data_IF_155071075031
#
_entry.id   IF_155071075031
#
_cell.length_a   1.000
_cell.length_b   1.000
_cell.length_c   1.000
_cell.angle_alpha   90.00
_cell.angle_beta   90.00
_cell.angle_gamma   90.00
#
_symmetry.space_group_name_H-M   'P 1'
#
loop_
_entity.id
_entity.type
_entity.pdbx_description
1 polymer ?
#
# COMPACT_ATOMS: atom_id res chain seq x y z
N UNK A 1 2.55 -10.52 32.22
CA UNK A 1 1.75 -9.65 31.19
C UNK A 1 2.87 -8.91 30.23
N UNK A 2 3.49 -9.71 29.26
CA UNK A 2 4.35 -9.07 28.34
C UNK A 2 4.20 -8.27 27.33
N UNK A 3 4.49 -6.91 27.52
CA UNK A 3 4.43 -5.77 26.71
C UNK A 3 5.00 -6.48 25.21
N UNK A 4 4.03 -6.92 24.16
CA UNK A 4 5.04 -7.31 23.12
C UNK A 4 4.28 -6.17 22.33
N UNK A 5 4.94 -5.03 22.02
CA UNK A 5 5.05 -3.82 21.10
C UNK A 5 6.53 -3.91 20.56
N UNK A 6 6.42 -4.41 19.10
CA UNK A 6 7.68 -4.62 18.12
C UNK A 6 7.52 -3.54 17.58
N UNK A 7 6.66 -2.34 17.33
CA UNK A 7 6.46 -1.07 16.50
C UNK A 7 7.98 -0.25 17.46
N UNK A 8 8.26 0.47 16.64
CA UNK A 8 9.11 1.72 17.03
C UNK A 8 7.96 3.09 16.71
N UNK A 9 7.96 3.91 17.10
CA UNK A 9 8.01 5.15 17.51
C UNK A 9 9.65 6.16 16.80
N UNK A 10 9.43 7.10 15.85
CA UNK A 10 10.49 7.41 15.61
C UNK A 10 10.65 8.60 14.16
N UNK A 11 11.65 8.92 13.53
CA UNK A 11 11.22 9.59 12.59
C UNK A 11 11.55 8.47 11.09
N UNK A 12 11.18 9.39 10.31
CA UNK A 12 10.65 8.45 9.12
C UNK A 12 11.91 8.22 8.46
N UNK A 13 12.88 9.00 8.52
CA UNK A 13 14.66 9.18 8.35
C UNK A 13 15.23 7.47 8.93
N UNK A 14 14.79 7.02 10.53
CA UNK A 14 14.97 5.72 10.98
C UNK A 14 14.39 4.60 10.42
N UNK A 15 13.40 4.71 9.52
CA UNK A 15 13.10 3.62 8.82
C UNK A 15 13.91 3.21 7.59
N UNK A 16 13.94 1.56 7.66
CA UNK A 16 14.12 0.64 5.71
C UNK A 16 13.43 1.24 5.39
N UNK A 17 13.95 1.02 3.76
CA UNK A 17 13.14 0.82 2.79
C UNK A 17 12.46 -0.32 2.69
N UNK A 18 11.00 -0.01 2.63
CA UNK A 18 10.03 -1.53 2.78
C UNK A 18 9.71 -1.53 3.55
N UNK A 19 10.22 -0.78 4.97
CA UNK A 19 8.86 -1.17 5.94
C UNK A 19 7.80 -0.35 6.16
N UNK A 20 6.79 -1.27 6.54
CA UNK A 20 5.00 -0.54 6.71
C UNK A 20 5.08 0.23 7.93
N UNK A 21 4.75 1.61 7.64
CA UNK A 21 4.78 2.71 8.48
C UNK A 21 3.17 3.13 8.84
N UNK A 22 3.02 3.55 9.93
CA UNK A 22 1.97 4.71 10.59
C UNK A 22 2.21 5.78 10.34
N UNK A 23 1.42 7.03 9.90
CA UNK A 23 1.20 8.03 9.79
C UNK A 23 0.13 8.65 10.74
N UNK A 24 0.16 9.70 11.13
CA UNK A 24 -0.90 10.52 11.67
C UNK A 24 -0.90 11.66 10.42
N UNK A 25 -2.18 11.32 10.00
CA UNK A 25 -2.73 13.06 9.29
C UNK A 25 -3.47 13.74 9.87
N UNK A 26 -3.40 14.84 9.78
CA UNK A 26 -3.41 16.08 10.27
C UNK A 26 -5.05 16.24 9.83
N UNK A 27 -5.46 15.35 8.69
CA UNK A 27 -6.60 16.31 7.84
C UNK A 27 -7.73 15.01 8.09
N UNK A 28 -7.38 13.89 8.78
CA UNK A 28 -8.42 13.01 9.38
C UNK A 28 -8.44 11.74 10.34
N UNK A 29 -8.91 11.76 11.30
CA UNK A 29 -8.87 11.12 12.35
C UNK A 29 -8.40 9.83 12.50
N UNK A 30 -7.48 9.05 11.37
CA UNK A 30 -7.54 7.67 11.64
C UNK A 30 -5.70 7.56 10.88
N UNK A 31 -4.97 6.63 11.10
CA UNK A 31 -3.69 6.97 10.50
C UNK A 31 -3.82 6.46 9.28
N UNK A 32 -2.62 7.18 8.36
CA UNK A 32 -2.34 6.54 7.26
C UNK A 32 -1.51 5.74 7.34
N UNK A 33 -1.83 4.54 6.56
CA UNK A 33 -0.54 3.30 6.76
C UNK A 33 0.13 3.70 4.94
N UNK A 34 1.49 3.22 5.01
CA UNK A 34 2.19 3.57 3.93
C UNK A 34 3.34 2.83 4.41
N UNK A 35 3.59 2.11 2.94
CA UNK A 35 4.45 1.40 2.72
C UNK A 35 6.06 2.46 1.93
N UNK A 36 7.45 2.62 3.05
CA UNK A 36 8.46 3.49 3.19
C UNK A 36 9.50 3.19 1.57
N UNK A 37 9.48 4.02 0.62
CA UNK A 37 10.17 4.07 -0.39
C UNK A 37 10.89 4.98 -0.38
N UNK A 38 12.22 5.00 -0.40
CA UNK A 38 13.76 5.52 -0.46
C UNK A 38 13.64 6.34 -1.94
N UNK A 39 13.39 7.56 -1.85
CA UNK A 39 14.31 8.24 -2.92
C UNK A 39 14.59 9.33 -1.95
N UNK A 40 16.01 9.95 -2.15
CA UNK A 40 16.93 10.68 -1.78
C UNK A 40 16.51 12.05 -2.94
N UNK A 41 16.33 13.17 -2.67
CA UNK A 41 15.94 14.09 -4.25
C UNK A 41 17.16 14.70 -4.11
N UNK A 42 17.67 14.94 -5.65
CA UNK A 42 19.16 15.48 -6.01
C UNK A 42 19.43 16.42 -5.83
N UNK A 43 18.88 17.19 -4.80
CA UNK A 43 19.23 18.56 -3.94
C UNK A 43 19.72 18.19 -2.67
N UNK A 44 19.69 17.33 -1.99
CA UNK A 44 19.85 16.30 -0.80
C UNK A 44 18.87 16.22 0.13
N UNK A 45 17.79 16.94 -0.02
CA UNK A 45 16.42 17.11 0.74
C UNK A 45 16.52 15.96 1.37
N UNK A 46 16.03 15.54 2.78
CA UNK A 46 15.97 14.23 3.23
C UNK A 46 14.32 14.55 3.00
N UNK A 47 13.99 13.96 2.23
CA UNK A 47 12.47 13.10 1.58
C UNK A 47 12.32 11.76 1.62
N UNK A 48 10.79 11.60 1.88
CA UNK A 48 10.64 10.13 1.81
C UNK A 48 9.27 10.32 0.67
N UNK A 49 9.63 9.13 -0.02
CA UNK A 49 8.50 8.53 -0.71
C UNK A 49 7.50 7.56 -0.28
N UNK A 50 6.09 7.42 0.08
CA UNK A 50 5.37 7.07 1.02
C UNK A 50 4.32 6.58 -0.27
N UNK A 51 4.22 5.27 -0.36
CA UNK A 51 2.83 4.45 -1.39
C UNK A 51 1.99 4.34 -0.13
N UNK A 52 1.08 5.04 0.06
CA UNK A 52 0.05 5.16 1.00
C UNK A 52 -0.74 4.31 0.27
N UNK A 53 -1.02 3.34 1.31
CA UNK A 53 -2.47 2.36 0.73
C UNK A 53 -3.64 2.62 1.78
N UNK A 54 -4.17 3.60 1.81
CA UNK A 54 -5.07 3.94 2.26
C UNK A 54 -6.36 3.12 1.51
N UNK A 55 -7.24 2.31 2.49
CA UNK A 55 -8.60 1.60 2.49
C UNK A 55 -9.87 2.59 2.12
N UNK A 56 -10.06 3.27 0.97
CA UNK A 56 -11.29 3.95 0.50
C UNK A 56 -11.38 4.28 -0.67
N UNK A 57 -12.47 3.84 -1.49
CA UNK A 57 -13.07 4.41 -2.48
C UNK A 57 -12.81 5.89 -3.20
N UNK A 58 -12.65 6.43 -1.93
CA UNK A 58 -12.66 8.18 -1.97
C UNK A 58 -11.19 8.28 -2.14
N UNK A 59 -10.43 7.65 -1.60
CA UNK A 59 -8.51 8.28 -1.29
C UNK A 59 -8.24 7.00 -1.74
N UNK A 60 -7.77 6.58 -3.08
CA UNK A 60 -6.93 5.57 -3.06
C UNK A 60 -5.40 5.52 -2.81
N UNK A 61 -4.71 4.52 -3.57
CA UNK A 61 -3.25 4.37 -3.31
C UNK A 61 -2.93 5.45 -3.73
N UNK A 62 -1.93 5.53 -3.10
CA UNK A 62 -1.39 6.82 -3.55
C UNK A 62 -0.12 7.84 -3.35
N UNK A 63 1.33 8.10 -4.22
CA UNK A 63 2.20 8.08 -4.22
C UNK A 63 2.18 9.34 -3.14
N UNK A 64 3.14 9.64 -1.76
CA UNK A 64 2.76 11.01 -1.56
C UNK A 64 4.62 10.78 -1.16
N UNK A 65 5.24 12.52 -1.31
CA UNK A 65 6.46 12.68 -1.26
C UNK A 65 6.37 14.04 0.41
N UNK A 66 7.06 13.15 1.06
CA UNK A 66 7.07 13.94 2.66
C UNK A 66 8.73 14.26 3.32
N UNK A 67 8.90 15.17 4.12
CA UNK A 67 9.80 15.50 4.67
C UNK A 67 9.96 13.68 5.56
N UNK A 68 11.26 13.48 5.63
CA UNK A 68 12.16 12.55 6.18
C UNK A 68 12.19 12.64 8.09
N UNK A 69 11.91 13.91 8.68
CA UNK A 69 11.81 14.56 9.66
C UNK A 69 10.41 14.30 10.18
N UNK A 70 9.41 14.04 9.59
CA UNK A 70 8.23 13.58 10.18
C UNK A 70 7.98 12.40 11.36
N UNK A 71 6.94 12.38 12.36
CA UNK A 71 6.91 11.33 13.23
C UNK A 71 5.98 9.93 12.65
N UNK A 72 6.57 8.71 13.07
CA UNK A 72 6.28 7.75 12.57
C UNK A 72 5.94 6.60 13.45
N UNK A 73 5.00 5.01 13.39
CA UNK A 73 5.14 4.72 13.81
C UNK A 73 5.75 3.31 12.73
N UNK A 74 7.11 3.01 13.30
CA UNK A 74 7.50 1.69 12.21
C UNK A 74 7.05 0.48 12.71
N UNK A 75 6.30 -0.24 11.95
CA UNK A 75 6.10 -1.73 11.91
C UNK A 75 6.39 -2.84 11.54
N UNK A 76 7.83 -2.67 10.65
CA UNK A 76 9.07 -3.26 10.50
C UNK A 76 8.45 -3.62 9.13
N UNK A 77 9.52 -4.52 8.46
CA UNK A 77 9.30 -5.02 7.04
C UNK A 77 8.44 -6.96 6.88
N UNK A 78 8.05 -7.42 8.03
CA UNK A 78 7.25 -8.51 8.16
C UNK A 78 6.56 -8.45 7.64
N UNK A 79 5.58 -7.46 7.15
CA UNK A 79 4.52 -7.31 6.71
C UNK A 79 4.15 -7.94 5.56
N UNK A 80 2.87 -8.45 4.66
CA UNK A 80 2.48 -9.13 3.27
C UNK A 80 1.53 -8.37 2.94
N UNK A 81 2.07 -8.40 1.62
CA UNK A 81 0.91 -7.95 0.40
C UNK A 81 0.48 -9.05 -0.05
N UNK A 82 -0.86 -9.33 0.18
CA UNK A 82 -1.39 -10.36 -0.42
C UNK A 82 -2.52 -10.01 -1.54
N UNK A 83 -2.08 -10.89 -2.64
CA UNK A 83 -3.71 -10.46 -3.74
C UNK A 83 -4.72 -11.69 -3.72
N UNK A 84 -6.13 -10.82 -3.82
CA UNK A 84 -7.08 -11.98 -3.39
C UNK A 84 -7.56 -12.13 -4.84
N UNK A 85 -7.18 -13.57 -5.15
CA UNK A 85 -7.59 -13.98 -6.25
C UNK A 85 -9.00 -14.56 -5.89
N UNK A 86 -10.20 -14.62 -6.93
CA UNK A 86 -11.34 -14.41 -7.22
C UNK A 86 -11.45 -16.34 -6.62
N UNK A 87 -12.55 -16.82 -5.87
CA UNK A 87 -12.44 -18.23 -6.10
C UNK A 87 -13.31 -18.41 -7.29
N UNK A 88 -14.00 -20.02 -7.44
CA UNK A 88 -13.90 -20.22 -8.91
C UNK A 88 -15.50 -19.79 -9.02
N UNK A 89 -15.94 -19.90 -7.93
CA UNK A 89 -17.55 -19.45 -7.58
C UNK A 89 -17.44 -17.99 -8.07
N UNK A 90 -16.88 -17.07 -8.08
CA UNK A 90 -16.89 -15.97 -7.58
C UNK A 90 -16.23 -15.03 -9.16
N UNK A 91 -16.17 -15.76 -10.35
CA UNK A 91 -15.29 -15.61 -11.44
C UNK A 91 -16.00 -14.51 -11.93
N UNK A 92 -15.69 -13.25 -12.08
CA UNK A 92 -15.90 -12.02 -12.81
C UNK A 92 -15.59 -10.74 -11.61
N UNK A 93 -15.76 -11.17 -10.16
CA UNK A 93 -15.41 -9.85 -9.61
C UNK A 93 -14.28 -9.50 -8.96
N UNK A 94 -13.06 -10.24 -9.26
CA UNK A 94 -11.78 -9.97 -8.51
C UNK A 94 -10.79 -9.61 -10.03
N UNK A 95 -11.58 -9.84 -10.79
CA UNK A 95 -10.46 -9.07 -12.14
C UNK A 95 -10.91 -8.26 -12.59
N UNK A 96 -10.28 -6.72 -12.89
CA UNK A 96 -10.73 -5.71 -13.05
C UNK A 96 -10.64 -5.58 -14.83
N UNK A 97 -11.15 -5.21 -15.38
CA UNK A 97 -10.89 -4.93 -16.58
C UNK A 97 -9.98 -4.08 -17.74
N UNK A 98 -10.33 -3.39 -16.42
CA UNK A 98 -9.69 -1.50 -16.93
C UNK A 98 -8.81 -1.48 -15.66
N UNK A 99 -7.19 -2.29 -16.39
CA UNK A 99 -5.92 -1.94 -15.28
C UNK A 99 -5.75 -0.60 -15.43
N UNK A 100 -6.16 0.29 -15.51
CA UNK A 100 -5.75 1.59 -15.39
C UNK A 100 -6.28 2.65 -14.49
N UNK A 101 -7.06 2.17 -13.49
CA UNK A 101 -7.63 2.61 -12.34
C UNK A 101 -6.84 2.22 -11.36
N UNK A 102 -6.38 3.48 -10.27
CA UNK A 102 -5.50 2.99 -8.68
C UNK A 102 -5.73 2.18 -8.47
N UNK A 103 -5.12 1.73 -7.23
CA UNK A 103 -5.46 0.75 -6.65
C UNK A 103 -5.62 -0.69 -7.35
N UNK A 104 -5.30 -1.11 -8.52
CA UNK A 104 -5.33 -1.82 -9.60
C UNK A 104 -3.87 -2.49 -9.49
N UNK A 105 -3.95 -4.49 -9.18
CA UNK A 105 -2.35 -4.38 -9.11
C UNK A 105 -2.52 -5.31 -10.63
N UNK A 106 -1.01 -5.02 -11.44
CA UNK A 106 -0.81 -5.80 -12.74
C UNK A 106 0.25 -6.90 -12.19
N UNK A 107 0.28 -7.97 -12.27
CA UNK A 107 1.17 -9.41 -11.77
C UNK A 107 1.89 -9.26 -13.47
N UNK A 108 2.79 -9.27 -13.52
CA UNK A 108 3.89 -9.83 -14.52
C UNK A 108 4.85 -10.41 -14.36
N UNK A 109 5.29 -11.89 -14.69
CA UNK A 109 6.22 -12.71 -14.40
C UNK A 109 6.02 -12.83 -12.48
N UNK A 110 6.87 -12.00 -11.50
CA UNK A 110 6.89 -12.21 -9.98
C UNK A 110 7.25 -11.42 -9.72
N UNK A 111 6.99 -9.89 -10.61
CA UNK A 111 6.50 -8.94 -9.94
C UNK A 111 5.26 -8.35 -9.65
N UNK A 112 4.82 -7.75 -8.35
CA UNK A 112 3.07 -7.08 -8.15
C UNK A 112 3.60 -5.74 -8.19
N UNK A 113 2.89 -5.43 -9.46
CA UNK A 113 3.34 -3.72 -9.28
C UNK A 113 1.78 -3.03 -9.26
N UNK A 114 1.55 -2.51 -8.47
CA UNK A 114 0.64 -1.68 -8.04
C UNK A 114 0.52 -0.15 -8.77
N UNK A 115 -0.84 -0.25 -9.14
CA UNK A 115 -1.33 1.77 -10.03
C UNK A 115 -1.34 2.24 -8.95
N UNK A 116 -0.46 3.38 -8.81
CA UNK A 116 -1.04 4.84 -7.68
C UNK A 116 -1.70 5.61 -8.67
N UNK A 117 -2.94 5.85 -7.59
CA UNK A 117 -3.38 7.06 -7.93
C UNK A 117 -2.66 8.65 -7.48
N UNK A 118 -2.88 9.62 -8.07
CA UNK A 118 -1.85 11.14 -7.41
C UNK A 118 -2.18 11.35 -5.86
N UNK A 119 -1.83 11.70 -5.05
CA UNK A 119 -2.11 12.96 -3.94
C UNK A 119 -3.36 14.14 -4.16
N UNK A 120 -4.36 13.76 -3.30
CA UNK A 120 -5.53 14.95 -3.42
C UNK A 120 -4.96 16.42 -3.46
N UNK A 121 -5.25 17.12 -4.47
CA UNK A 121 -4.65 18.51 -4.63
C UNK A 121 -3.42 18.26 -5.98
N UNK A 122 -3.04 17.24 -5.78
CA UNK A 122 -2.27 17.17 -7.16
C UNK A 122 -2.44 17.02 -8.41
N UNK A 123 -3.08 17.61 -9.60
CA UNK A 123 -3.22 17.53 -10.82
C UNK A 123 -2.06 17.56 -11.83
N UNK A 124 -0.54 17.39 -11.57
CA UNK A 124 0.05 17.48 -12.11
C UNK A 124 1.21 16.41 -12.43
N UNK A 125 1.60 15.86 -11.10
CA UNK A 125 1.69 14.16 -10.82
C UNK A 125 1.62 13.30 -12.47
N UNK A 126 2.82 12.76 -13.06
CA UNK A 126 2.33 11.45 -13.74
C UNK A 126 1.25 10.29 -13.12
N UNK A 127 0.43 9.39 -13.11
CA UNK A 127 0.07 8.25 -12.03
C UNK A 127 1.65 7.49 -12.26
N UNK A 128 1.81 7.00 -11.08
CA UNK A 128 2.93 6.05 -10.74
C UNK A 128 2.83 4.79 -10.66
N UNK A 129 3.73 4.32 -10.42
CA UNK A 129 3.37 2.59 -10.39
C UNK A 129 4.18 2.10 -9.34
N UNK A 130 3.90 1.33 -8.66
CA UNK A 130 4.70 1.04 -7.40
C UNK A 130 5.25 -0.55 -7.48
N UNK A 131 6.65 -0.89 -7.51
CA UNK A 131 6.84 -2.20 -7.34
C UNK A 131 6.82 -2.93 -5.83
N UNK A 132 6.61 -3.31 -5.70
CA UNK A 132 6.78 -4.53 -4.11
C UNK A 132 7.76 -5.29 -4.21
N UNK A 133 8.20 -5.71 -4.97
CA UNK A 133 9.27 -6.68 -5.36
C UNK A 133 10.72 -5.85 -5.12
N UNK A 134 10.40 -4.54 -5.38
CA UNK A 134 11.87 -3.68 -5.75
C UNK A 134 11.92 -2.37 -4.45
N UNK A 135 10.56 -2.50 -4.32
CA UNK A 135 9.98 -1.04 -3.17
C UNK A 135 10.30 0.10 -3.97
N UNK A 136 10.25 0.44 -5.12
CA UNK A 136 10.27 1.49 -5.84
C UNK A 136 8.83 2.23 -6.73
N UNK A 137 8.80 3.06 -6.77
CA UNK A 137 7.95 3.64 -7.55
C UNK A 137 8.54 3.30 -9.08
N UNK A 138 7.56 3.30 -10.43
CA UNK A 138 8.36 2.97 -11.32
C UNK A 138 7.06 4.06 -12.20
N UNK A 139 7.94 4.55 -13.66
CA UNK A 139 7.06 5.61 -14.59
C UNK A 139 5.68 4.87 -15.35
N UNK A 140 5.71 3.55 -15.81
CA UNK A 140 5.16 3.05 -15.95
C UNK A 140 4.64 1.31 -15.95
N UNK A 141 3.61 0.85 -16.22
CA UNK A 141 2.82 -0.35 -15.95
C UNK A 141 4.09 -1.55 -16.71
N UNK A 142 3.69 -2.37 -16.06
CA UNK A 142 4.53 -3.46 -16.61
C UNK A 142 4.47 -4.42 -17.87
N UNK A 143 5.28 -4.64 -18.89
CA UNK A 143 5.15 -4.84 -20.33
C UNK A 143 5.10 -6.36 -20.60
N UNK A 144 4.09 -6.93 -20.90
CA UNK A 144 3.77 -8.70 -21.89
C UNK A 144 2.58 -8.83 -21.16
N UNK A 145 2.44 -10.54 -21.33
CA UNK A 145 0.86 -10.87 -20.62
C UNK A 145 1.12 -11.07 -19.21
N UNK A 146 -0.15 -10.16 -19.02
CA UNK A 146 -0.32 -9.42 -17.43
C UNK A 146 -1.83 -9.90 -16.87
N UNK A 147 -1.62 -10.42 -15.64
CA UNK A 147 -3.05 -10.09 -15.01
C UNK A 147 -3.22 -8.93 -14.12
N UNK A 148 -4.84 -8.40 -14.01
CA UNK A 148 -4.85 -7.47 -13.10
C UNK A 148 -6.13 -8.02 -12.29
N UNK A 149 -5.57 -7.36 -11.20
CA UNK A 149 -6.25 -8.07 -9.99
C UNK A 149 -6.85 -6.59 -8.74
N UNK A 150 -8.08 -6.42 -8.94
CA UNK A 150 -8.98 -5.25 -7.80
C UNK A 150 -8.99 -5.48 -6.84
N UNK A 151 -8.61 -6.23 -6.53
CA UNK A 151 -8.63 -7.12 -4.59
C UNK A 151 -7.25 -7.44 -4.28
N UNK A 152 -6.85 -6.98 -2.89
CA UNK A 152 -6.33 -7.17 -2.16
C UNK A 152 -5.65 -6.87 -0.59
N UNK A 153 -4.84 -7.14 -0.04
CA UNK A 153 -4.99 -6.87 1.53
C UNK A 153 -3.22 -7.06 1.69
N UNK A 154 -3.27 -6.47 3.36
CA UNK A 154 -1.70 -6.03 3.54
C UNK A 154 -1.87 -6.83 5.50
N UNK A 155 -1.03 -8.01 5.32
CA UNK A 155 -0.58 -8.00 6.60
C UNK A 155 0.05 -7.92 7.71
N UNK A 156 0.18 -7.70 8.79
CA UNK A 156 1.24 -7.41 9.68
C UNK A 156 2.51 -8.46 9.43
N UNK A 157 2.00 -9.68 9.33
CA UNK A 157 3.06 -10.69 9.25
C UNK A 157 2.24 -12.05 9.05
N UNK A 158 3.40 -12.83 8.95
CA UNK A 158 2.96 -14.25 8.42
C UNK A 158 1.89 -15.10 9.47
N UNK A 159 2.29 -14.38 11.31
CA UNK A 159 1.91 -15.54 12.03
C UNK A 159 0.49 -14.73 12.39
N UNK A 160 -0.40 -13.55 11.77
CA UNK A 160 -1.14 -12.99 11.89
C UNK A 160 -2.10 -13.40 10.77
N UNK A 161 -1.26 -13.77 9.87
CA UNK A 161 -1.99 -14.38 8.49
C UNK A 161 -2.56 -15.49 8.59
N UNK A 162 -1.78 -16.50 8.69
CA UNK A 162 -2.11 -17.83 8.87
C UNK A 162 -3.17 -18.18 9.97
N UNK A 163 -3.86 -16.96 10.45
CA UNK A 163 -4.85 -17.73 12.18
C UNK A 163 -5.90 -18.09 11.16
N UNK A 164 -7.01 -18.77 12.03
CA UNK A 164 -8.15 -18.79 11.22
C UNK A 164 -9.46 -17.59 11.21
N UNK A 165 -9.15 -16.69 11.86
CA UNK A 165 -9.99 -15.35 12.36
C UNK A 165 -9.58 -14.27 12.29
N UNK A 166 -8.07 -14.03 11.51
CA UNK A 166 -7.26 -13.15 11.62
C UNK A 166 -7.89 -12.07 10.52
N UNK A 167 -8.65 -10.77 10.69
CA UNK A 167 -8.14 -9.78 9.98
C UNK A 167 -6.89 -9.06 9.37
N UNK A 168 -6.68 -8.68 8.32
CA UNK A 168 -5.73 -8.06 7.72
C UNK A 168 -5.53 -6.08 8.41
N UNK A 169 -4.79 -5.96 8.41
CA UNK A 169 -4.66 -4.32 8.77
C UNK A 169 -5.61 -3.34 7.72
N UNK A 170 -5.41 -3.89 6.54
CA UNK A 170 -6.46 -3.23 5.67
C UNK A 170 -6.63 -4.15 4.49
N UNK A 171 -7.59 -3.76 3.69
CA UNK A 171 -7.94 -4.70 2.26
C UNK A 171 -8.44 -3.17 1.29
N UNK A 172 -8.30 -3.92 0.32
CA UNK A 172 -8.84 -2.71 -1.06
C UNK A 172 -9.65 -3.81 -2.00
N UNK A 173 -10.81 -3.30 -2.50
CA UNK A 173 -11.42 -2.26 -2.11
C UNK A 173 -11.74 -2.60 -0.74
N UNK A 174 -12.12 -1.36 0.35
CA UNK A 174 -12.78 -1.65 1.21
C UNK A 174 -14.09 -2.16 1.42
N UNK A 175 -14.52 -2.95 1.94
CA UNK A 175 -15.21 -3.93 1.89
C UNK A 175 -16.14 -2.87 2.42
N UNK A 176 -17.48 -2.13 1.48
CA UNK A 176 -18.74 -1.21 1.96
C UNK A 176 -19.15 -2.64 3.25
N UNK A 177 -19.45 -2.38 4.48
CA UNK A 177 -20.43 -3.47 5.41
C UNK A 177 -21.51 -3.57 4.82
N UNK A 178 -21.67 -5.09 4.05
CA UNK A 178 -22.93 -5.86 3.34
C UNK A 178 -24.28 -5.43 4.52
N UNK A 179 -25.05 -4.30 4.50
CA UNK A 179 -25.71 -3.77 4.85
C UNK A 179 -27.02 -5.53 4.86
N UNK A 180 -27.08 -6.21 6.18
CA UNK A 180 -27.87 -7.09 5.69
C UNK A 180 -29.19 -7.15 5.53
N UNK A 181 -29.72 -8.25 4.05
CA UNK A 181 -30.86 -7.65 3.69
C UNK A 181 -31.81 -8.17 5.02
#
# INVERSE_FOLDING_TARGET
>A
MQLINPFRTGLLKDCEKGDLIALSSSERQRPAYAVLSHFISDQGDHLAVLAVLRPSDQDPPNLRVINSHNDCINLGSKWIFEVEMPDAAAAGSGFEEDGSRPGIVTIAGSAPIIRLGREPGDTRSPPSHFNFSTMQAEAAAPRGYTVSVGRWAVWLNEEKRSRVDAEPLFRWPTQTARTPA
#
